data_IF_519459996157
#
_entry.id   IF_519459996157
#
_cell.length_a   1.000
_cell.length_b   1.000
_cell.length_c   1.000
_cell.angle_alpha   90.00
_cell.angle_beta   90.00
_cell.angle_gamma   90.00
#
_symmetry.space_group_name_H-M   'P 1'
#
loop_
_entity.id
_entity.type
_entity.pdbx_description
1 polymer ?
#
# COMPACT_ATOMS: atom_id res chain seq x y z
N UNK A 1 -20.86 10.53 -27.83
CA UNK A 1 -21.87 12.06 -27.36
C UNK A 1 -20.61 12.57 -26.40
N UNK A 2 -20.33 13.56 -26.97
CA UNK A 2 -19.74 15.17 -26.77
C UNK A 2 -20.06 15.04 -24.86
N UNK A 3 -19.06 14.86 -23.95
CA UNK A 3 -19.36 15.38 -22.80
C UNK A 3 -19.62 16.90 -22.69
N UNK A 4 -20.76 17.27 -21.73
CA UNK A 4 -21.39 18.27 -21.79
C UNK A 4 -20.26 19.43 -20.71
N UNK A 5 -19.59 20.60 -21.02
CA UNK A 5 -19.08 21.11 -19.59
C UNK A 5 -19.62 21.07 -18.26
N UNK A 6 -19.18 20.83 -17.11
CA UNK A 6 -19.66 20.43 -16.25
C UNK A 6 -20.06 22.23 -15.29
N UNK A 7 -21.52 22.46 -14.95
CA UNK A 7 -22.03 23.48 -14.18
C UNK A 7 -21.31 23.99 -13.33
N UNK A 8 -20.10 23.42 -12.51
CA UNK A 8 -19.26 24.25 -11.69
C UNK A 8 -17.77 24.09 -12.17
N UNK A 9 -17.23 23.63 -13.84
CA UNK A 9 -15.79 23.95 -14.02
C UNK A 9 -15.38 25.36 -13.88
N UNK A 10 -14.16 25.76 -13.24
CA UNK A 10 -13.36 26.98 -13.32
C UNK A 10 -12.70 27.16 -14.40
N UNK A 11 -13.05 28.06 -15.52
CA UNK A 11 -12.10 28.33 -17.11
C UNK A 11 -10.74 28.70 -16.59
N UNK A 12 -10.61 29.22 -15.68
CA UNK A 12 -8.82 29.79 -15.35
C UNK A 12 -7.72 28.73 -14.65
N UNK A 13 -6.54 28.29 -15.16
CA UNK A 13 -6.24 28.70 -16.20
C UNK A 13 -6.64 28.65 -17.65
N UNK A 14 -7.28 27.47 -17.70
CA UNK A 14 -7.26 26.37 -19.02
C UNK A 14 -9.09 26.09 -19.25
N UNK A 15 -9.10 26.34 -20.35
CA UNK A 15 -10.89 26.19 -20.99
C UNK A 15 -11.17 24.82 -20.28
N UNK A 16 -12.13 24.16 -20.82
CA UNK A 16 -13.21 22.70 -20.37
C UNK A 16 -12.52 22.25 -21.86
N UNK A 17 -11.75 21.20 -21.50
CA UNK A 17 -10.84 20.10 -22.72
C UNK A 17 -10.38 21.16 -23.88
N UNK A 18 -9.23 22.01 -22.86
CA UNK A 18 -8.81 22.53 -23.56
C UNK A 18 -7.28 21.63 -24.15
N UNK A 19 -6.81 21.44 -24.97
CA UNK A 19 -5.75 20.32 -25.51
C UNK A 19 -4.38 21.47 -25.58
N UNK A 20 -3.63 21.16 -24.91
CA UNK A 20 -2.00 22.35 -23.86
C UNK A 20 -0.92 20.93 -24.34
N UNK A 21 0.35 21.93 -25.11
CA UNK A 21 1.31 21.34 -25.16
C UNK A 21 2.09 21.08 -23.61
N UNK A 22 3.10 20.43 -23.36
CA UNK A 22 3.52 20.26 -21.85
C UNK A 22 4.59 19.58 -22.19
N UNK A 23 5.99 19.64 -21.11
CA UNK A 23 6.71 19.01 -21.08
C UNK A 23 6.67 18.79 -19.83
N UNK A 24 6.88 16.99 -19.70
CA UNK A 24 6.51 16.94 -18.38
C UNK A 24 8.34 16.65 -17.40
N UNK A 25 8.07 17.34 -16.69
CA UNK A 25 9.08 17.62 -15.60
C UNK A 25 9.80 16.60 -14.89
N UNK A 26 8.49 16.01 -13.97
CA UNK A 26 8.43 14.92 -12.93
C UNK A 26 7.15 14.06 -12.36
N UNK A 27 7.60 13.03 -11.18
CA UNK A 27 6.06 12.42 -11.15
C UNK A 27 5.63 12.86 -9.82
N UNK A 28 3.98 12.90 -9.71
CA UNK A 28 3.65 13.17 -8.38
C UNK A 28 3.61 12.00 -7.22
N UNK A 29 3.21 11.88 -6.12
CA UNK A 29 3.12 10.39 -5.16
C UNK A 29 1.62 10.12 -5.74
N UNK A 30 1.16 10.54 -6.41
CA UNK A 30 -0.14 9.76 -7.31
C UNK A 30 0.51 8.96 -8.26
N UNK A 31 1.83 8.90 -9.01
CA UNK A 31 2.49 8.27 -10.10
C UNK A 31 1.97 9.46 -11.08
N UNK A 32 0.94 10.30 -10.99
CA UNK A 32 0.90 11.33 -12.32
C UNK A 32 2.18 12.19 -12.66
N UNK A 33 2.18 12.42 -14.44
CA UNK A 33 2.86 13.14 -14.52
C UNK A 33 2.78 14.63 -13.91
N UNK A 34 4.22 15.37 -13.88
CA UNK A 34 3.96 17.10 -13.41
C UNK A 34 4.34 17.66 -14.63
N UNK A 35 3.77 18.67 -15.40
CA UNK A 35 4.28 19.81 -16.18
C UNK A 35 3.82 20.59 -15.05
N UNK A 36 4.86 22.13 -15.53
CA UNK A 36 4.83 23.57 -14.79
C UNK A 36 4.50 24.39 -15.72
N UNK A 37 3.70 24.47 -16.79
CA UNK A 37 4.12 25.99 -18.02
C UNK A 37 3.91 27.34 -16.90
N UNK A 38 4.83 27.75 -16.87
CA UNK A 38 4.45 29.30 -16.35
C UNK A 38 4.59 29.23 -14.81
N UNK A 39 4.80 28.15 -14.53
CA UNK A 39 4.41 27.93 -12.77
C UNK A 39 3.08 27.33 -12.76
N UNK A 40 2.73 27.05 -13.35
CA UNK A 40 1.04 26.64 -12.98
C UNK A 40 1.16 25.32 -13.00
N UNK A 41 0.86 24.56 -11.95
CA UNK A 41 0.76 22.96 -12.07
C UNK A 41 -0.33 22.00 -12.67
N UNK A 42 -0.02 20.84 -13.38
CA UNK A 42 -0.54 20.66 -14.22
C UNK A 42 -0.08 19.27 -14.04
N UNK A 43 -0.94 18.40 -13.31
CA UNK A 43 -1.01 16.63 -13.27
C UNK A 43 -1.64 15.76 -14.72
N UNK A 44 -0.81 15.11 -15.02
CA UNK A 44 -1.20 13.77 -16.44
C UNK A 44 -0.76 12.81 -15.83
N UNK A 45 -1.78 11.58 -15.55
CA UNK A 45 -1.31 10.30 -15.56
C UNK A 45 -1.08 9.41 -16.67
N UNK A 46 0.02 8.91 -16.29
CA UNK A 46 0.47 7.91 -17.45
C UNK A 46 1.46 8.47 -18.20
N UNK A 47 1.93 9.96 -18.03
CA UNK A 47 3.15 10.27 -18.93
C UNK A 47 4.13 10.71 -17.96
N UNK A 48 5.17 10.60 -18.60
CA UNK A 48 6.95 10.21 -17.18
C UNK A 48 7.38 11.31 -17.84
N UNK A 49 8.66 12.02 -17.12
CA UNK A 49 9.21 12.86 -16.89
C UNK A 49 10.30 13.24 -18.62
N UNK A 50 10.40 13.94 -19.01
CA UNK A 50 11.42 14.24 -20.06
C UNK A 50 10.55 13.87 -21.59
N UNK A 51 8.91 13.84 -21.72
CA UNK A 51 8.15 13.49 -22.42
C UNK A 51 7.41 14.78 -22.80
N UNK A 52 7.01 15.05 -24.51
CA UNK A 52 6.27 16.16 -24.61
C UNK A 52 5.27 15.63 -25.19
N UNK A 53 3.77 16.39 -24.80
CA UNK A 53 2.91 15.70 -24.92
C UNK A 53 1.74 16.66 -25.03
N UNK A 54 0.61 16.07 -25.86
CA UNK A 54 -0.37 17.14 -25.83
C UNK A 54 -1.57 16.62 -24.36
N UNK A 55 -1.90 17.03 -23.51
CA UNK A 55 -2.86 16.75 -22.71
C UNK A 55 -3.96 17.61 -22.64
N UNK A 56 -5.21 17.14 -22.54
CA UNK A 56 -6.66 17.83 -22.89
C UNK A 56 -7.07 17.79 -20.80
N UNK A 57 -7.19 19.31 -20.84
CA UNK A 57 -7.53 19.66 -19.30
C UNK A 57 -9.14 19.40 -19.45
N UNK A 58 -9.58 18.97 -17.87
CA UNK A 58 -10.69 18.70 -17.10
C UNK A 58 -10.81 19.05 -16.28
N UNK A 59 -10.21 19.73 -15.36
CA UNK A 59 -10.41 20.28 -13.93
C UNK A 59 -8.99 21.15 -14.06
N UNK A 60 -9.54 22.11 -13.28
CA UNK A 60 -9.07 23.21 -12.41
C UNK A 60 -9.61 23.07 -11.75
N UNK A 61 -8.40 22.93 -10.39
CA UNK A 61 -8.66 23.27 -8.65
C UNK A 61 -7.86 24.59 -8.27
N UNK A 62 -7.40 25.43 -7.53
CA UNK A 62 -7.06 26.53 -6.98
C UNK A 62 -5.40 26.97 -7.20
N UNK A 63 -4.90 25.99 -7.21
CA UNK A 63 -3.37 25.83 -7.29
C UNK A 63 -2.80 24.84 -8.81
N UNK A 64 -3.56 24.08 -9.33
CA UNK A 64 -3.40 23.04 -10.40
C UNK A 64 -4.44 22.49 -11.19
N UNK A 65 -4.10 22.41 -11.90
CA UNK A 65 -5.09 21.84 -13.16
C UNK A 65 -5.22 19.99 -13.86
N UNK A 66 -5.86 19.33 -13.92
CA UNK A 66 -5.52 18.04 -13.87
C UNK A 66 -6.14 17.38 -15.64
N UNK A 67 -5.63 16.79 -16.00
CA UNK A 67 -5.59 16.68 -17.59
C UNK A 67 -5.52 15.40 -17.93
N UNK A 68 -6.21 15.18 -19.15
CA UNK A 68 -6.04 13.57 -19.82
C UNK A 68 -4.20 13.24 -20.55
N UNK A 69 -3.78 12.16 -20.61
CA UNK A 69 -3.06 11.76 -22.17
C UNK A 69 -3.65 11.96 -22.96
N UNK A 70 -3.75 12.65 -23.91
CA UNK A 70 -4.00 12.89 -25.39
C UNK A 70 -3.20 12.21 -26.44
N UNK A 71 -1.81 12.59 -26.49
CA UNK A 71 -0.98 11.96 -27.91
C UNK A 71 0.67 12.43 -26.92
N UNK A 72 1.66 11.49 -27.34
CA UNK A 72 2.62 11.34 -26.75
C UNK A 72 3.91 12.38 -28.30
N UNK A 73 4.01 13.46 -28.14
CA UNK A 73 4.93 13.81 -29.56
C UNK A 73 6.46 13.45 -29.08
N UNK A 74 6.58 13.66 -28.21
CA UNK A 74 8.29 13.19 -27.74
C UNK A 74 8.04 12.24 -26.70
N UNK A 75 8.43 10.61 -26.59
CA UNK A 75 8.57 9.97 -25.68
C UNK A 75 9.77 10.32 -24.63
N UNK A 76 10.09 9.90 -23.61
CA UNK A 76 10.92 9.31 -22.76
C UNK A 76 11.50 8.56 -23.09
N UNK A 77 13.00 8.21 -23.23
CA UNK A 77 13.97 7.37 -23.24
C UNK A 77 13.67 6.20 -22.35
N UNK A 78 12.76 6.68 -20.96
CA UNK A 78 12.81 5.64 -20.10
C UNK A 78 11.16 5.02 -20.30
N UNK A 79 10.37 5.22 -21.62
CA UNK A 79 8.94 4.95 -21.71
C UNK A 79 9.51 3.14 -22.33
N UNK A 80 8.66 2.64 -21.51
CA UNK A 80 8.48 1.19 -21.82
C UNK A 80 7.50 0.69 -22.30
N UNK A 81 6.89 -0.67 -23.26
CA UNK A 81 5.47 -0.84 -22.95
C UNK A 81 5.09 -1.43 -22.32
N UNK A 82 3.53 -1.35 -21.83
CA UNK A 82 3.28 -1.80 -20.49
C UNK A 82 2.84 -3.35 -20.70
N UNK A 83 3.30 -4.62 -19.95
CA UNK A 83 2.74 -5.87 -19.79
C UNK A 83 1.19 -5.97 -19.87
N UNK A 84 0.31 -5.67 -18.99
CA UNK A 84 -0.90 -5.62 -18.96
C UNK A 84 -1.87 -4.77 -20.12
N UNK A 85 -2.26 -5.35 -20.88
CA UNK A 85 -3.72 -4.43 -22.07
C UNK A 85 -4.38 -4.12 -21.27
N UNK A 86 -4.59 -3.91 -20.38
CA UNK A 86 -5.31 -2.83 -19.40
C UNK A 86 -4.53 -1.78 -18.61
N UNK A 87 -3.33 -1.89 -18.73
CA UNK A 87 -3.32 -0.86 -18.44
C UNK A 87 -3.30 0.49 -19.12
N UNK A 88 -3.50 1.91 -18.20
CA UNK A 88 -3.77 3.34 -18.35
C UNK A 88 -5.27 3.26 -18.08
N UNK A 89 -6.37 2.17 -18.64
CA UNK A 89 -7.28 2.25 -18.31
C UNK A 89 -7.80 1.48 -17.03
N UNK A 90 -7.16 0.46 -16.61
CA UNK A 90 -7.46 -0.02 -14.73
C UNK A 90 -7.25 0.52 -14.21
N UNK A 91 -7.62 0.94 -12.68
CA UNK A 91 -6.82 1.95 -11.75
C UNK A 91 -6.28 1.05 -11.14
N UNK A 92 -5.52 -0.23 -11.24
CA UNK A 92 -4.32 -0.99 -10.72
C UNK A 92 -3.45 -1.03 -10.74
N UNK A 93 -2.72 -0.26 -11.43
CA UNK A 93 -1.13 0.13 -11.70
C UNK A 93 -0.97 1.28 -12.46
N UNK A 94 0.04 1.76 -12.12
CA UNK A 94 0.82 3.41 -12.39
C UNK A 94 2.19 3.39 -13.33
N UNK A 95 2.56 2.39 -13.14
CA UNK A 95 4.19 2.49 -13.86
C UNK A 95 4.37 1.63 -14.72
N UNK A 96 3.69 0.60 -15.38
CA UNK A 96 4.11 -0.46 -16.33
C UNK A 96 4.93 0.11 -17.27
N UNK A 97 4.30 1.38 -17.67
CA UNK A 97 5.46 2.31 -18.81
C UNK A 97 6.75 2.70 -18.08
N UNK A 98 7.25 2.56 -17.15
CA UNK A 98 8.15 2.61 -16.42
C UNK A 98 8.93 1.60 -16.08
N UNK A 99 10.31 1.57 -16.51
CA UNK A 99 11.65 0.41 -15.85
C UNK A 99 11.78 0.98 -14.82
N UNK A 100 12.21 -0.53 -14.03
CA UNK A 100 11.77 -1.09 -12.87
C UNK A 100 12.52 -0.33 -11.83
N UNK A 101 14.02 -0.26 -12.24
CA UNK A 101 15.24 0.46 -11.58
C UNK A 101 14.18 2.14 -10.97
N UNK A 102 13.62 2.71 -11.87
CA UNK A 102 13.51 4.26 -11.88
C UNK A 102 12.19 4.23 -10.94
N UNK A 103 11.48 3.32 -11.17
CA UNK A 103 10.48 2.71 -9.88
C UNK A 103 10.89 2.76 -9.16
N UNK A 104 11.91 2.20 -8.77
CA UNK A 104 12.56 2.15 -7.49
C UNK A 104 13.10 3.69 -7.04
N UNK A 105 13.90 4.08 -7.91
CA UNK A 105 14.15 5.54 -7.90
C UNK A 105 13.42 7.06 -7.45
N UNK A 106 12.43 6.72 -8.25
CA UNK A 106 11.44 7.28 -7.58
C UNK A 106 10.58 7.12 -6.78
N UNK A 107 10.54 5.72 -6.16
CA UNK A 107 9.85 5.73 -4.88
C UNK A 107 10.46 6.09 -3.61
N UNK A 108 11.60 5.97 -3.74
CA UNK A 108 12.86 6.45 -2.65
C UNK A 108 12.97 8.18 -3.14
N UNK A 109 12.56 8.87 -4.12
CA UNK A 109 12.67 10.29 -4.20
C UNK A 109 11.11 10.27 -3.28
N UNK A 110 10.42 10.11 -3.90
CA UNK A 110 9.15 10.49 -3.26
C UNK A 110 9.04 10.43 -1.63
N UNK A 111 9.76 9.52 -0.90
CA UNK A 111 10.28 9.75 0.13
C UNK A 111 10.81 10.71 0.71
N UNK A 112 11.80 11.14 -0.26
CA UNK A 112 13.07 12.35 0.15
C UNK A 112 12.11 13.63 0.07
N UNK A 113 11.17 13.99 -0.98
CA UNK A 113 9.92 14.87 -1.31
C UNK A 113 9.01 15.06 0.18
N UNK A 114 8.58 14.18 0.28
CA UNK A 114 7.73 14.29 1.87
C UNK A 114 8.30 14.92 2.76
N UNK A 115 9.70 14.09 3.23
CA UNK A 115 10.31 14.35 4.17
C UNK A 115 10.78 15.94 4.64
N UNK A 116 11.39 16.26 3.14
CA UNK A 116 11.48 17.83 3.08
C UNK A 116 10.21 18.91 2.74
N UNK A 117 9.38 18.59 2.04
CA UNK A 117 8.38 19.36 2.13
C UNK A 117 7.52 19.40 3.32
N UNK A 118 7.26 18.04 3.68
CA UNK A 118 6.09 17.80 5.05
C UNK A 118 6.94 18.07 6.37
N UNK A 119 7.48 17.48 6.28
CA UNK A 119 8.67 17.65 7.73
C UNK A 119 9.59 18.78 8.17
N UNK A 120 10.01 19.32 7.00
CA UNK A 120 11.30 20.17 6.79
C UNK A 120 12.10 19.83 7.31
N UNK A 121 12.66 18.49 6.78
CA UNK A 121 14.16 18.30 7.57
C UNK A 121 14.46 17.30 6.28
N UNK A 122 15.81 17.50 5.95
CA UNK A 122 17.01 16.61 4.83
C UNK A 122 17.41 15.53 5.98
N UNK A 123 17.05 13.88 5.41
CA UNK A 123 17.50 13.27 6.29
C UNK A 123 17.98 12.14 5.00
N UNK A 124 18.97 11.28 4.96
CA UNK A 124 18.97 10.18 4.13
C UNK A 124 18.37 9.29 4.21
N UNK A 125 17.60 8.85 3.18
CA UNK A 125 16.44 7.81 2.39
C UNK A 125 17.26 6.98 1.98
N UNK A 126 17.42 6.18 2.35
CA UNK A 126 17.84 5.00 1.49
C UNK A 126 17.24 4.55 0.27
N UNK A 127 17.99 3.62 -0.59
CA UNK A 127 17.07 3.34 -1.83
C UNK A 127 16.03 2.33 -1.47
N UNK A 128 14.96 2.70 -2.19
CA UNK A 128 14.29 1.57 -2.15
C UNK A 128 14.45 0.16 -2.10
N UNK A 129 14.17 -0.97 -1.52
CA UNK A 129 14.59 -1.99 -1.75
C UNK A 129 13.68 -3.05 -2.83
N UNK A 130 13.88 -3.42 -3.33
CA UNK A 130 13.14 -4.09 -4.59
C UNK A 130 12.44 -5.43 -4.18
N UNK A 131 11.01 -5.57 -4.53
CA UNK A 131 10.88 -6.74 -4.78
C UNK A 131 11.42 -8.18 -5.27
N UNK A 132 11.60 -9.30 -5.10
CA UNK A 132 12.18 -10.21 -5.53
C UNK A 132 11.47 -10.13 -6.94
N UNK A 133 10.00 -10.50 -7.00
CA UNK A 133 8.86 -10.77 -8.26
C UNK A 133 8.77 -9.23 -8.59
N UNK A 134 8.65 -8.70 -9.43
CA UNK A 134 7.87 -7.35 -10.56
C UNK A 134 6.61 -8.23 -11.03
N UNK A 135 6.30 -8.95 -10.91
CA UNK A 135 5.38 -9.64 -12.12
C UNK A 135 4.68 -11.30 -10.92
N UNK A 136 3.18 -11.27 -11.12
CA UNK A 136 2.75 -12.65 -10.72
C UNK A 136 3.28 -12.78 -9.15
N UNK A 137 3.18 -11.48 -8.07
CA UNK A 137 3.64 -11.07 -7.01
C UNK A 137 2.16 -11.18 -6.09
N UNK A 138 1.08 -10.54 -6.78
CA UNK A 138 -0.21 -10.33 -5.75
C UNK A 138 -0.75 -11.82 -5.32
N UNK A 139 -0.97 -11.96 -4.10
CA UNK A 139 -1.62 -13.41 -3.82
C UNK A 139 -2.93 -13.23 -3.42
N UNK A 140 -3.58 -12.09 -3.78
CA UNK A 140 -4.74 -11.47 -3.16
C UNK A 140 -5.24 -10.29 -4.55
N UNK A 141 -6.57 -10.78 -5.08
CA UNK A 141 -7.02 -9.87 -6.04
C UNK A 141 -8.58 -9.83 -5.32
N UNK A 142 -9.32 -8.65 -5.62
CA UNK A 142 -10.56 -8.87 -5.29
C UNK A 142 -11.46 -8.08 -6.66
N UNK A 143 -11.83 -8.59 -8.12
CA UNK A 143 -12.68 -8.01 -8.81
C UNK A 143 -13.63 -8.20 -8.74
N UNK A 144 -14.70 -6.83 -8.99
CA UNK A 144 -16.02 -6.55 -8.80
C UNK A 144 -16.57 -6.84 -10.09
N UNK A 145 -18.43 -6.40 -9.75
CA UNK A 145 -19.21 -6.88 -10.98
C UNK A 145 -20.42 -5.78 -10.29
N UNK A 146 -21.16 -5.14 -11.01
CA UNK A 146 -22.59 -4.50 -11.31
C UNK A 146 -23.34 -5.76 -11.28
N UNK A 147 -24.77 -5.21 -10.95
CA UNK A 147 -26.05 -6.28 -10.76
C UNK A 147 -26.02 -7.16 -12.71
N UNK A 148 -25.86 -8.21 -12.64
CA UNK A 148 -26.03 -8.89 -14.09
C UNK A 148 -27.46 -8.30 -14.50
N UNK A 149 -27.33 -7.89 -15.65
CA UNK A 149 -28.94 -8.14 -16.68
C UNK A 149 -28.78 -9.75 -16.97
N UNK A 150 -29.64 -10.05 -17.22
CA UNK A 150 -29.98 -11.45 -17.52
C UNK A 150 -29.73 -11.50 -18.89
N UNK A 151 -28.90 -11.85 -19.76
CA UNK A 151 -28.98 -12.20 -21.33
C UNK A 151 -27.99 -11.05 -21.78
N UNK A 152 -27.40 -10.23 -21.17
CA UNK A 152 -26.29 -8.95 -21.31
C UNK A 152 -25.29 -10.32 -20.68
N UNK A 153 -24.26 -9.36 -21.66
CA UNK A 153 -22.72 -9.40 -20.61
C UNK A 153 -22.13 -8.32 -19.95
N UNK A 154 -21.27 -9.07 -19.05
CA UNK A 154 -21.15 -7.82 -18.21
C UNK A 154 -19.72 -7.94 -17.48
N UNK A 155 -18.59 -6.27 -17.56
CA UNK A 155 -17.55 -6.52 -16.75
C UNK A 155 -17.58 -7.03 -15.56
N UNK A 156 -16.14 -7.82 -15.02
CA UNK A 156 -16.06 -8.33 -14.14
C UNK A 156 -14.44 -7.70 -14.02
N UNK A 157 -14.45 -7.35 -13.12
CA UNK A 157 -12.46 -6.47 -12.69
C UNK A 157 -12.55 -5.55 -11.86
N UNK A 158 -12.34 -4.48 -12.58
CA UNK A 158 -11.77 -3.55 -11.52
C UNK A 158 -11.96 -1.93 -11.64
N UNK A 159 -12.04 -1.14 -10.97
CA UNK A 159 -12.65 0.29 -11.43
C UNK A 159 -11.62 0.95 -12.48
N UNK A 160 -12.32 1.84 -13.07
CA UNK A 160 -11.33 2.37 -14.69
C UNK A 160 -10.61 3.53 -13.90
N UNK A 161 -9.66 3.74 -14.17
CA UNK A 161 -8.65 4.66 -14.06
C UNK A 161 -9.70 6.44 -13.38
N UNK A 162 -9.63 7.02 -12.77
CA UNK A 162 -10.17 8.02 -12.13
C UNK A 162 -11.73 7.76 -11.86
N UNK A 163 -12.44 6.77 -12.52
CA UNK A 163 -13.96 6.31 -12.39
C UNK A 163 -14.09 6.09 -10.66
N UNK A 164 -15.46 6.09 -10.63
CA UNK A 164 -16.11 5.79 -8.80
C UNK A 164 -17.02 4.43 -9.15
N UNK A 165 -17.53 4.49 -10.42
CA UNK A 165 -18.24 3.41 -10.53
C UNK A 165 -18.57 2.24 -11.65
N UNK A 166 -17.67 2.52 -13.13
CA UNK A 166 -17.43 2.28 -14.60
C UNK A 166 -16.06 0.55 -14.00
N UNK A 167 -16.24 -0.12 -14.50
CA UNK A 167 -15.56 -1.35 -14.70
C UNK A 167 -14.65 -1.35 -15.86
N UNK A 168 -13.61 -1.59 -15.25
CA UNK A 168 -12.85 -2.49 -16.96
C UNK A 168 -13.15 -4.12 -16.77
N UNK A 169 -13.35 -4.00 -17.49
CA UNK A 169 -13.24 -6.16 -17.47
C UNK A 169 -12.19 -6.90 -17.58
N UNK A 170 -11.76 -7.05 -16.85
CA UNK A 170 -10.46 -7.66 -16.26
C UNK A 170 -10.17 -9.56 -16.24
N UNK A 171 -9.74 -10.01 -17.89
CA UNK A 171 -9.62 -11.31 -17.79
C UNK A 171 -8.06 -11.88 -17.38
N UNK A 172 -7.10 -11.09 -17.57
CA UNK A 172 -5.68 -11.48 -16.62
C UNK A 172 -5.35 -10.39 -16.49
N UNK A 173 -4.28 -10.73 -15.12
CA UNK A 173 -3.77 -9.40 -14.05
C UNK A 173 -2.12 -9.66 -14.00
N UNK A 174 -1.32 -9.27 -15.41
CA UNK A 174 0.32 -9.49 -14.50
C UNK A 174 1.14 -9.61 -13.52
N UNK A 175 0.43 -8.72 -12.68
CA UNK A 175 1.00 -8.36 -11.24
C UNK A 175 -0.01 -9.84 -10.33
N UNK A 176 -1.04 -9.92 -10.45
CA UNK A 176 -1.44 -11.79 -9.93
C UNK A 176 -0.87 -12.23 -10.04
N UNK A 177 -0.62 -13.34 -8.85
CA UNK A 177 -0.01 -14.81 -9.17
C UNK A 177 -0.60 -15.64 -10.31
N UNK A 178 0.36 -16.43 -10.77
CA UNK A 178 -0.10 -17.57 -11.99
C UNK A 178 -1.56 -17.96 -11.93
N UNK A 179 -1.65 -18.57 -10.18
CA UNK A 179 -2.82 -19.49 -9.72
C UNK A 179 -3.93 -19.01 -9.97
N UNK A 180 -3.94 -17.71 -9.51
CA UNK A 180 -5.12 -16.48 -9.44
C UNK A 180 -6.03 -16.25 -11.30
N UNK A 181 -4.45 -15.91 -11.88
CA UNK A 181 -4.99 -15.97 -13.57
C UNK A 181 -5.87 -16.97 -14.10
N UNK A 182 -5.12 -18.22 -13.51
CA UNK A 182 -5.40 -19.57 -14.50
C UNK A 182 -6.97 -19.69 -13.69
N UNK A 183 -7.50 -19.75 -12.17
CA UNK A 183 -8.46 -19.30 -11.61
C UNK A 183 -9.25 -18.67 -12.18
N UNK A 184 -8.87 -17.70 -12.71
CA UNK A 184 -9.93 -16.54 -13.14
C UNK A 184 -11.09 -16.71 -13.94
N UNK A 185 -10.41 -17.15 -15.53
CA UNK A 185 -11.69 -17.39 -16.25
C UNK A 185 -12.73 -18.44 -16.16
N UNK A 186 -12.56 -19.41 -15.40
CA UNK A 186 -13.40 -20.49 -14.64
C UNK A 186 -13.84 -19.70 -13.96
N UNK A 187 -13.75 -19.05 -13.07
CA UNK A 187 -14.86 -18.03 -12.09
C UNK A 187 -15.17 -17.14 -12.57
N UNK A 188 -15.05 -16.68 -14.06
CA UNK A 188 -15.60 -15.57 -14.57
C UNK A 188 -16.76 -15.85 -15.09
N UNK A 189 -16.40 -17.35 -15.61
CA UNK A 189 -17.85 -17.95 -16.20
C UNK A 189 -19.02 -18.66 -15.57
N UNK A 190 -18.38 -19.15 -14.39
CA UNK A 190 -19.71 -19.33 -13.61
C UNK A 190 -20.82 -17.95 -12.81
N UNK A 191 -20.04 -17.22 -12.93
CA UNK A 191 -20.17 -16.16 -11.90
C UNK A 191 -21.49 -15.31 -13.26
N UNK A 192 -20.76 -15.60 -14.76
CA UNK A 192 -21.43 -15.40 -16.24
C UNK A 192 -22.84 -16.34 -16.13
N UNK A 193 -22.71 -17.51 -15.87
CA UNK A 193 -23.47 -18.64 -16.36
C UNK A 193 -24.78 -18.15 -14.88
N UNK A 194 -24.43 -17.85 -13.92
CA UNK A 194 -25.55 -17.50 -12.34
C UNK A 194 -25.54 -16.10 -12.44
N UNK A 195 -25.42 -15.35 -13.35
CA UNK A 195 -25.92 -13.68 -13.27
C UNK A 195 -27.59 -13.55 -13.08
N UNK A 196 -28.36 -14.54 -13.62
CA UNK A 196 -29.82 -14.37 -12.51
C UNK A 196 -29.62 -14.26 -11.26
N UNK A 197 -29.25 -15.24 -10.90
CA UNK A 197 -28.98 -15.32 -9.44
C UNK A 197 -28.67 -14.13 -8.43
N UNK A 198 -27.89 -13.14 -9.01
CA UNK A 198 -27.51 -11.77 -8.19
C UNK A 198 -28.14 -11.06 -8.54
N UNK A 199 -29.02 -10.45 -6.95
CA UNK A 199 -29.69 -9.52 -6.97
C UNK A 199 -29.53 -8.30 -6.76
N UNK A 200 -27.89 -8.34 -6.46
CA UNK A 200 -27.34 -6.59 -6.61
C UNK A 200 -25.35 -7.27 -7.28
N UNK A 201 -24.39 -6.22 -7.35
CA UNK A 201 -23.40 -6.88 -7.48
C UNK A 201 -22.56 -6.97 -6.33
N UNK A 202 -21.32 -7.73 -6.71
CA UNK A 202 -20.94 -8.18 -5.82
C UNK A 202 -19.08 -8.05 -5.80
N UNK A 203 -18.43 -8.35 -5.19
CA UNK A 203 -16.54 -8.62 -5.18
C UNK A 203 -16.74 -10.24 -5.21
N UNK A 204 -15.47 -10.66 -6.22
CA UNK A 204 -15.00 -11.53 -5.58
C UNK A 204 -14.14 -11.84 -4.92
N UNK A 205 -13.54 -12.85 -4.13
CA UNK A 205 -12.22 -12.92 -3.60
C UNK A 205 -11.19 -14.26 -4.49
N UNK A 206 -10.02 -13.74 -4.89
CA UNK A 206 -9.26 -14.49 -5.38
C UNK A 206 -8.49 -14.69 -4.45
N UNK A 207 -7.67 -15.61 -3.66
CA UNK A 207 -6.47 -15.38 -2.98
C UNK A 207 -5.65 -16.79 -3.18
N UNK A 208 -4.30 -16.36 -3.70
CA UNK A 208 -3.84 -17.83 -4.08
C UNK A 208 -3.06 -18.38 -2.68
N UNK A 209 -3.01 -19.51 -2.14
CA UNK A 209 -2.56 -20.03 -1.04
C UNK A 209 -2.21 -21.69 -0.90
N UNK A 210 -1.19 -21.73 -0.43
CA UNK A 210 -0.30 -22.88 -1.35
C UNK A 210 -0.63 -23.34 -2.27
N UNK A 211 -1.19 -24.34 -3.04
CA UNK A 211 -1.62 -24.99 -4.42
C UNK A 211 -2.65 -24.55 -5.07
N UNK A 212 -3.56 -23.60 -4.56
CA UNK A 212 -4.75 -23.04 -5.16
C UNK A 212 -5.49 -21.98 -4.81
N UNK A 213 -6.61 -21.38 -5.19
CA UNK A 213 -6.96 -20.44 -5.00
C UNK A 213 -8.73 -20.52 -4.46
N UNK A 214 -8.38 -19.91 -3.42
CA UNK A 214 -9.59 -19.52 -2.21
C UNK A 214 -10.27 -18.48 -3.02
N UNK A 215 -11.56 -18.95 -2.60
CA UNK A 215 -13.00 -17.47 -2.52
C UNK A 215 -13.82 -17.74 -1.67
N UNK A 216 -13.97 -18.54 -0.54
CA UNK A 216 -14.50 -18.06 0.62
C UNK A 216 -13.96 -17.14 1.31
N UNK A 217 -14.61 -15.84 1.78
CA UNK A 217 -13.83 -15.45 3.10
C UNK A 217 -13.59 -15.51 3.84
N UNK A 218 -14.51 -16.61 4.48
CA UNK A 218 -14.24 -16.99 5.65
C UNK A 218 -13.37 -18.61 5.30
N UNK A 219 -12.74 -18.94 4.76
CA UNK A 219 -12.10 -19.88 4.72
C UNK A 219 -10.70 -20.00 5.51
N UNK A 220 -10.13 -20.82 6.18
CA UNK A 220 -8.85 -20.12 6.63
C UNK A 220 -8.07 -20.95 5.44
N UNK A 221 -6.93 -20.12 5.05
CA UNK A 221 -5.87 -19.95 4.45
C UNK A 221 -4.62 -19.75 5.18
N UNK A 222 -3.63 -20.15 4.63
CA UNK A 222 -2.33 -19.80 4.93
C UNK A 222 -1.35 -19.54 4.46
N UNK A 223 0.17 -18.76 4.84
CA UNK A 223 0.75 -17.90 4.41
C UNK A 223 2.61 -18.15 4.75
N UNK A 224 3.75 -18.33 4.33
CA UNK A 224 4.76 -18.67 4.40
C UNK A 224 5.47 -17.65 4.62
N UNK A 225 6.39 -17.30 5.99
CA UNK A 225 7.37 -16.03 5.80
C UNK A 225 8.34 -16.38 6.41
N UNK A 226 8.89 -16.45 5.71
CA UNK A 226 10.32 -17.40 6.62
C UNK A 226 10.62 -18.64 6.62
N UNK A 227 10.87 -19.29 8.07
CA UNK A 227 10.30 -20.34 8.90
C UNK A 227 9.07 -20.20 9.26
N UNK A 228 8.34 -19.89 9.41
CA UNK A 228 7.00 -19.57 9.89
C UNK A 228 6.19 -19.35 9.10
N UNK A 229 4.59 -19.95 9.33
CA UNK A 229 3.41 -19.92 8.74
C UNK A 229 2.46 -19.82 9.23
N UNK A 230 1.70 -18.62 9.01
CA UNK A 230 0.40 -17.35 8.84
C UNK A 230 -0.84 -17.89 8.61
N UNK A 231 -1.56 -18.53 9.38
CA UNK A 231 -2.61 -18.32 8.92
C UNK A 231 -3.69 -17.32 9.30
N UNK A 232 -4.52 -17.12 8.46
CA UNK A 232 -5.86 -16.35 9.02
C UNK A 232 -6.96 -16.61 7.67
N UNK A 233 -8.06 -15.83 7.96
CA UNK A 233 -9.12 -16.11 7.02
C UNK A 233 -9.26 -15.28 5.58
N UNK A 234 -9.16 -16.02 4.67
CA UNK A 234 -8.75 -15.51 3.09
C UNK A 234 -9.41 -14.21 2.61
N UNK A 235 -10.17 -13.82 3.63
CA UNK A 235 -11.04 -12.15 3.04
C UNK A 235 -10.16 -11.57 4.18
N UNK A 236 -9.58 -11.87 4.82
CA UNK A 236 -8.78 -10.87 6.18
C UNK A 236 -7.59 -10.18 5.40
N UNK A 237 -6.83 -8.91 6.26
CA UNK A 237 -5.78 -8.40 5.39
C UNK A 237 -4.54 -9.20 6.14
N UNK A 238 -3.89 -9.89 4.86
CA UNK A 238 -2.29 -10.17 5.03
C UNK A 238 -1.55 -9.13 4.17
N UNK A 239 -0.05 -9.47 3.92
CA UNK A 239 0.69 -8.99 3.03
C UNK A 239 0.21 -9.35 1.74
N UNK A 240 0.28 -8.82 0.77
CA UNK A 240 0.01 -9.33 -0.50
C UNK A 240 0.72 -9.94 -1.63
N UNK A 241 2.28 -9.16 -1.03
CA UNK A 241 3.55 -9.88 -1.59
C UNK A 241 4.61 -10.83 -0.92
N UNK A 242 4.24 -12.57 -0.98
CA UNK A 242 4.99 -12.80 0.53
C UNK A 242 5.81 -13.22 -0.41
N UNK A 243 6.67 -12.82 -1.44
CA UNK A 243 8.05 -12.92 -1.96
C UNK A 243 8.88 -11.95 -1.21
N UNK A 244 8.79 -10.96 -1.06
CA UNK A 244 9.14 -10.15 0.20
C UNK A 244 9.28 -10.23 1.43
N UNK A 245 8.39 -10.63 1.92
CA UNK A 245 7.90 -10.89 3.49
C UNK A 245 8.89 -10.69 3.92
N UNK A 246 9.90 -12.18 3.90
CA UNK A 246 10.83 -12.27 4.81
C UNK A 246 12.44 -11.72 5.29
N UNK A 247 12.63 -10.97 3.64
CA UNK A 247 13.60 -9.92 4.00
C UNK A 247 13.11 -8.01 4.68
N UNK A 248 11.63 -8.18 4.32
CA UNK A 248 10.87 -6.84 4.90
C UNK A 248 10.30 -7.38 6.70
N UNK A 249 10.41 -8.41 7.17
CA UNK A 249 10.36 -8.64 8.51
C UNK A 249 11.64 -8.75 8.98
N UNK A 250 12.90 -9.29 8.60
CA UNK A 250 14.21 -9.19 8.91
C UNK A 250 14.35 -7.59 9.25
N UNK A 251 14.44 -6.77 8.10
CA UNK A 251 14.36 -5.53 8.38
C UNK A 251 14.31 -5.15 9.46
N UNK A 252 12.91 -5.43 10.07
CA UNK A 252 12.13 -4.63 10.69
C UNK A 252 12.57 -5.41 12.05
N UNK A 253 12.54 -6.43 12.00
CA UNK A 253 13.71 -7.16 13.27
C UNK A 253 15.26 -6.49 13.81
N UNK A 254 16.00 -6.61 12.70
CA UNK A 254 17.79 -5.81 12.91
C UNK A 254 16.95 -4.32 13.26
N UNK A 255 15.98 -3.24 12.76
CA UNK A 255 15.69 -1.73 13.21
C UNK A 255 14.88 -2.14 14.75
N UNK A 256 14.28 -3.14 14.86
CA UNK A 256 13.81 -3.29 16.83
C UNK A 256 14.93 -4.01 17.35
N UNK A 257 15.55 -4.55 17.04
CA UNK A 257 16.47 -4.88 17.88
C UNK A 257 17.70 -3.93 18.35
N UNK A 258 17.74 -3.22 19.16
CA UNK A 258 18.69 -1.91 19.93
C UNK A 258 19.33 -2.89 20.78
N UNK A 259 20.48 -2.02 21.08
CA UNK A 259 21.57 -2.70 22.20
C UNK A 259 20.99 -3.18 23.45
N UNK A 260 19.64 -2.26 24.11
CA UNK A 260 19.98 -2.63 25.54
C UNK A 260 18.08 -3.14 25.16
N UNK A 261 17.25 -3.73 23.95
CA UNK A 261 16.27 -3.79 23.44
C UNK A 261 15.94 -5.46 24.12
N UNK A 262 14.86 -5.37 25.19
CA UNK A 262 14.43 -6.89 25.64
C UNK A 262 12.87 -7.61 25.34
N UNK A 263 12.06 -6.49 25.35
CA UNK A 263 10.48 -6.56 24.86
C UNK A 263 10.28 -5.73 23.61
N UNK A 264 9.07 -6.43 22.88
CA UNK A 264 8.89 -5.87 21.84
C UNK A 264 7.26 -5.57 21.95
N UNK A 265 7.02 -4.57 21.72
CA UNK A 265 5.30 -4.12 21.86
C UNK A 265 4.95 -4.03 20.02
N UNK A 266 4.18 -4.82 19.41
CA UNK A 266 3.79 -5.14 18.34
C UNK A 266 2.25 -4.49 18.39
N UNK A 267 1.83 -3.08 18.09
CA UNK A 267 0.44 -2.60 18.04
C UNK A 267 -0.17 -2.67 16.42
N UNK A 268 -0.82 -2.75 15.89
CA UNK A 268 -1.68 -3.13 14.66
C UNK A 268 -1.27 -4.57 14.37
N UNK A 269 -1.31 -5.51 15.27
CA UNK A 269 -0.13 -7.04 15.05
C UNK A 269 -1.02 -7.57 13.59
N UNK A 270 -2.31 -7.79 13.66
CA UNK A 270 -2.95 -8.08 12.90
C UNK A 270 -3.19 -9.86 13.56
N UNK A 271 -2.74 -10.35 12.47
CA UNK A 271 -2.43 -12.25 12.74
C UNK A 271 -1.23 -12.56 13.18
N UNK A 272 -0.72 -11.27 13.63
CA UNK A 272 0.91 -11.52 14.26
C UNK A 272 2.11 -11.87 13.13
N UNK A 273 2.29 -10.85 12.09
CA UNK A 273 3.15 -11.07 11.10
C UNK A 273 4.42 -10.58 11.50
N UNK A 274 4.92 -9.04 12.52
CA UNK A 274 5.67 -8.82 12.99
C UNK A 274 6.40 -9.46 14.31
N UNK A 275 5.14 -9.65 14.77
CA UNK A 275 5.52 -9.95 16.51
C UNK A 275 5.96 -11.57 16.86
N UNK A 276 5.66 -12.46 15.87
CA UNK A 276 6.11 -13.75 15.79
C UNK A 276 7.47 -13.74 14.90
N UNK A 277 7.37 -13.18 13.65
CA UNK A 277 8.38 -13.00 12.95
C UNK A 277 9.56 -12.31 13.75
N UNK A 278 9.58 -11.37 14.62
CA UNK A 278 11.07 -10.91 15.45
C UNK A 278 10.51 -11.89 16.92
N UNK A 279 9.81 -12.53 17.32
CA UNK A 279 9.73 -12.98 18.94
C UNK A 279 11.22 -13.50 18.96
N UNK A 280 11.87 -14.26 18.12
CA UNK A 280 13.33 -14.99 18.73
C UNK A 280 13.95 -13.84 19.35
N UNK A 281 14.37 -12.88 18.65
CA UNK A 281 14.94 -11.11 19.26
C UNK A 281 14.48 -10.56 20.49
N UNK A 282 13.32 -10.93 21.06
CA UNK A 282 13.54 -10.54 22.08
C UNK A 282 12.92 -11.31 23.43
N UNK A 283 13.03 -11.46 25.00
CA UNK A 283 12.56 -12.13 25.96
C UNK A 283 11.24 -12.19 26.35
N UNK A 284 10.78 -11.26 25.69
CA UNK A 284 8.55 -11.24 25.43
C UNK A 284 8.03 -10.54 24.39
N UNK A 285 7.31 -10.64 23.66
CA UNK A 285 6.34 -10.01 22.81
C UNK A 285 4.81 -10.02 23.29
N UNK A 286 4.26 -8.71 23.37
CA UNK A 286 3.00 -8.47 23.19
C UNK A 286 2.88 -7.93 22.20
N UNK A 287 1.65 -8.13 21.62
CA UNK A 287 0.91 -8.12 20.29
C UNK A 287 -0.06 -7.24 20.78
N UNK A 288 -0.55 -6.23 20.27
CA UNK A 288 -2.43 -5.79 20.41
C UNK A 288 -2.96 -5.34 18.88
N UNK A 289 -3.95 -6.02 19.11
CA UNK A 289 -4.93 -5.92 18.03
C UNK A 289 -6.02 -5.02 18.37
N UNK A 290 -7.17 -4.72 17.73
CA UNK A 290 -8.49 -3.93 17.61
C UNK A 290 -9.34 -4.76 17.65
N UNK A 291 -9.13 -5.67 16.57
CA UNK A 291 -9.98 -6.74 15.98
C UNK A 291 -9.42 -8.20 16.75
N UNK A 292 -10.37 -8.73 17.40
CA UNK A 292 -10.27 -9.99 18.37
C UNK A 292 -10.28 -11.17 17.06
N UNK A 293 -10.62 -11.05 16.08
CA UNK A 293 -10.92 -12.44 15.08
C UNK A 293 -9.39 -12.62 14.74
N UNK A 294 -8.71 -11.13 14.54
CA UNK A 294 -7.26 -10.83 14.41
C UNK A 294 -6.59 -11.69 15.32
N UNK A 295 -6.58 -10.62 16.46
CA UNK A 295 -5.90 -11.35 17.34
C UNK A 295 -6.37 -12.68 17.73
N UNK A 296 -7.18 -13.53 17.69
CA UNK A 296 -7.06 -14.94 18.17
C UNK A 296 -6.27 -15.68 17.05
N UNK A 297 -5.87 -15.06 15.14
CA UNK A 297 -5.34 -15.88 14.72
C UNK A 297 -3.56 -15.95 15.28
N UNK A 298 -3.51 -14.53 15.31
CA UNK A 298 -2.35 -14.22 16.28
C UNK A 298 -2.06 -15.16 17.28
N UNK A 299 -2.38 -15.38 18.02
CA UNK A 299 -2.57 -16.74 19.03
C UNK A 299 -2.15 -18.01 18.92
N UNK A 300 -3.28 -18.25 17.52
CA UNK A 300 -3.62 -19.46 16.75
C UNK A 300 -1.98 -19.58 16.22
N UNK A 301 -1.73 -18.54 15.59
CA UNK A 301 -0.10 -19.04 14.80
C UNK A 301 0.87 -18.73 15.58
N UNK A 302 1.06 -18.36 16.90
CA UNK A 302 2.11 -18.51 17.95
C UNK A 302 2.25 -20.01 18.27
N UNK A 303 1.41 -20.61 18.38
CA UNK A 303 1.06 -21.75 18.88
C UNK A 303 1.48 -22.85 17.82
N UNK A 304 0.80 -22.50 16.40
CA UNK A 304 1.58 -23.44 15.43
C UNK A 304 3.05 -23.51 15.25
N UNK A 305 3.64 -22.38 15.60
CA UNK A 305 4.72 -22.07 15.51
C UNK A 305 5.84 -22.55 16.23
N UNK A 306 5.03 -22.56 17.58
CA UNK A 306 5.81 -23.13 19.10
C UNK A 306 6.59 -21.83 19.42
N UNK A 307 6.08 -20.62 19.01
CA UNK A 307 6.59 -19.45 19.88
C UNK A 307 5.72 -18.89 21.35
N UNK A 308 6.76 -19.10 22.53
CA UNK A 308 5.70 -19.47 23.38
C UNK A 308 6.04 -17.98 24.73
N UNK A 309 6.75 -17.34 23.73
CA UNK A 309 7.46 -16.34 24.39
C UNK A 309 6.70 -14.40 24.15
N UNK A 310 5.23 -14.82 22.91
CA UNK A 310 4.34 -13.91 22.35
C UNK A 310 3.49 -14.30 22.71
N UNK A 311 2.47 -12.75 23.52
CA UNK A 311 0.92 -12.86 23.60
C UNK A 311 0.51 -11.60 22.95
N UNK A 312 -0.91 -11.95 22.91
CA UNK A 312 -2.05 -10.93 21.95
C UNK A 312 -2.98 -10.89 22.34
N UNK A 313 -3.41 -9.51 22.53
CA UNK A 313 -4.59 -8.73 23.25
C UNK A 313 -5.25 -8.29 22.49
N UNK A 314 -6.57 -8.54 22.26
CA UNK A 314 -7.21 -7.51 21.86
C UNK A 314 -7.83 -6.96 22.71
N UNK A 315 -7.50 -4.85 22.02
CA UNK A 315 -7.68 -3.93 23.17
C UNK A 315 -8.58 -2.69 22.34
N UNK A 316 -9.34 -2.20 22.77
CA UNK A 316 -10.03 -1.11 22.50
C UNK A 316 -8.86 0.09 22.86
N UNK A 317 -8.80 1.18 21.51
CA UNK A 317 -7.79 2.06 21.22
C UNK A 317 -8.01 3.20 23.31
N UNK A 318 -8.39 2.62 23.88
CA UNK A 318 -9.13 3.79 25.19
C UNK A 318 -7.61 3.88 26.18
N UNK A 319 -7.24 2.49 26.28
CA UNK A 319 -6.14 2.33 27.03
C UNK A 319 -5.33 0.79 26.70
N UNK A 320 -4.76 1.31 25.84
CA UNK A 320 -3.48 0.22 24.82
C UNK A 320 -2.35 -0.35 25.73
N UNK A 321 -1.79 0.69 26.43
CA UNK A 321 -0.83 0.65 27.36
C UNK A 321 -0.79 0.45 28.75
N UNK A 322 -2.18 0.24 29.24
CA UNK A 322 -2.18 0.26 30.85
C UNK A 322 -1.82 -1.03 31.48
N UNK A 323 -1.82 -2.02 30.95
CA UNK A 323 -1.56 -3.47 31.30
C UNK A 323 -0.20 -3.80 30.89
N UNK A 324 0.26 -3.04 30.43
CA UNK A 324 2.14 -3.39 29.56
C UNK A 324 3.32 -3.24 30.90
N UNK A 325 3.24 -4.07 31.19
CA UNK A 325 4.33 -4.08 32.16
C UNK A 325 6.20 -3.73 31.99
N UNK A 326 6.21 -3.67 30.87
CA UNK A 326 7.98 -3.61 30.07
C UNK A 326 8.19 -2.07 30.49
N UNK A 327 9.80 -2.29 30.91
CA UNK A 327 10.23 -1.57 31.12
C UNK A 327 10.84 -0.24 29.61
N UNK A 328 10.00 0.88 29.86
CA UNK A 328 10.19 1.59 28.29
C UNK A 328 11.49 1.49 27.53
N UNK A 329 12.79 1.92 28.63
CA UNK A 329 13.83 2.05 28.27
C UNK A 329 14.43 0.66 28.07
N UNK A 330 14.09 -0.76 28.02
CA UNK A 330 14.30 -1.88 27.37
C UNK A 330 13.03 -2.16 26.44
N UNK A 331 12.20 -1.44 26.05
CA UNK A 331 11.29 -1.48 25.09
C UNK A 331 11.56 -1.16 23.51
N UNK A 332 11.44 -2.02 22.32
CA UNK A 332 11.02 -1.43 21.22
C UNK A 332 9.38 -1.61 21.01
N UNK A 333 8.76 -0.33 20.16
CA UNK A 333 7.16 -0.39 19.41
C UNK A 333 7.34 -0.80 18.46
N UNK A 334 6.72 -1.59 17.78
CA UNK A 334 6.33 -1.67 16.03
C UNK A 334 5.21 -1.30 15.78
N UNK A 335 4.84 -0.28 15.04
CA UNK A 335 3.44 0.28 15.18
C UNK A 335 3.51 0.02 13.14
N UNK A 336 2.23 -0.96 12.65
CA UNK A 336 1.89 -0.86 11.45
C UNK A 336 0.63 -0.85 10.91
N UNK A 337 0.37 1.18 11.54
CA UNK A 337 -1.03 1.27 11.38
C UNK A 337 -1.87 1.58 9.54
N UNK A 338 -3.11 1.49 9.97
CA UNK A 338 -4.01 1.44 8.49
C UNK A 338 -2.92 2.18 7.76
N UNK A 339 -3.55 3.14 6.09
CA UNK A 339 -3.33 4.12 5.33
C UNK A 339 -4.05 5.59 5.82
N UNK A 340 -4.10 5.24 7.00
CA UNK A 340 -4.93 6.90 7.48
C UNK A 340 -3.82 7.32 8.66
N UNK A 341 -2.70 6.60 9.01
CA UNK A 341 -1.46 6.26 9.89
C UNK A 341 -2.55 6.34 11.93
N UNK A 342 -1.42 6.59 12.51
CA UNK A 342 -1.82 6.69 13.89
C UNK A 342 -3.01 7.22 14.17
N UNK A 343 -3.86 7.12 15.04
CA UNK A 343 -4.87 7.86 15.57
C UNK A 343 -4.07 8.93 16.86
N UNK A 344 -4.71 9.81 17.07
CA UNK A 344 -3.83 11.46 18.30
C UNK A 344 -4.09 10.16 19.31
N UNK A 345 -4.79 9.60 19.92
CA UNK A 345 -5.07 9.14 20.98
C UNK A 345 -3.77 7.78 21.11
N UNK A 346 -3.86 6.98 20.31
CA UNK A 346 -2.44 6.22 20.18
C UNK A 346 -1.49 6.90 20.37
N UNK A 347 -1.27 8.05 19.29
CA UNK A 347 0.85 8.97 19.84
C UNK A 347 0.60 9.09 20.66
N UNK A 348 -0.68 9.73 21.72
CA UNK A 348 -0.81 10.00 23.31
C UNK A 348 -0.26 9.51 24.40
N UNK A 349 -0.63 8.13 24.11
CA UNK A 349 -0.33 6.94 24.94
C UNK A 349 1.31 6.51 24.68
N UNK A 350 1.54 6.25 23.34
CA UNK A 350 2.83 5.51 23.10
C UNK A 350 3.93 6.94 23.31
N UNK A 351 3.89 8.02 23.23
CA UNK A 351 4.32 9.01 23.83
C UNK A 351 4.60 8.58 25.62
N UNK A 352 3.61 8.51 26.35
CA UNK A 352 3.37 8.21 27.34
C UNK A 352 4.16 7.74 28.01
N UNK A 353 3.81 6.30 27.35
CA UNK A 353 4.73 4.97 27.82
C UNK A 353 5.98 5.03 27.65
N UNK A 354 6.30 6.20 26.86
CA UNK A 354 7.66 6.25 25.68
C UNK A 354 8.69 5.92 25.92
N UNK A 355 8.91 4.55 24.91
CA UNK A 355 9.75 3.42 24.61
C UNK A 355 10.95 3.87 24.20
N UNK A 356 11.84 3.35 24.55
CA UNK A 356 13.55 4.07 23.90
C UNK A 356 13.82 4.22 22.58
N UNK A 357 12.89 2.57 21.52
CA UNK A 357 12.73 2.42 20.37
C UNK A 357 11.33 2.27 19.87
N UNK A 358 11.47 2.91 18.53
CA UNK A 358 9.94 2.44 17.60
C UNK A 358 10.61 2.40 16.01
N UNK A 359 9.94 1.04 15.72
CA UNK A 359 9.58 1.06 14.07
C UNK A 359 8.18 1.28 13.63
N UNK A 360 8.35 2.27 12.57
CA UNK A 360 6.93 3.12 11.88
C UNK A 360 7.33 2.03 10.61
N UNK A 361 6.06 1.34 10.46
CA UNK A 361 5.97 0.26 9.38
C UNK A 361 5.12 1.49 8.49
N UNK A 362 4.94 1.62 7.10
CA UNK A 362 3.51 2.25 6.84
C UNK A 362 3.46 2.14 5.05
N UNK A 363 2.31 1.73 4.83
CA UNK A 363 2.28 1.83 3.26
C UNK A 363 1.62 3.29 2.79
N UNK A 364 1.48 4.33 3.62
CA UNK A 364 1.25 5.42 3.27
C UNK A 364 2.31 6.62 3.74
N UNK A 365 3.32 6.81 2.92
CA UNK A 365 4.67 8.18 3.65
C UNK A 365 3.81 9.49 4.01
N UNK A 366 2.76 9.64 3.18
CA UNK A 366 2.39 11.76 3.65
C UNK A 366 1.90 11.29 5.05
N UNK A 367 0.98 9.87 5.18
CA UNK A 367 0.80 10.16 6.96
C UNK A 367 1.64 9.98 8.06
N UNK A 368 2.87 8.89 7.66
CA UNK A 368 3.64 8.54 8.39
C UNK A 368 4.75 9.84 8.44
N UNK A 369 5.02 10.92 7.39
CA UNK A 369 5.72 11.77 7.72
C UNK A 369 4.68 13.12 8.42
N UNK A 370 3.61 13.31 8.37
CA UNK A 370 2.56 13.84 9.48
C UNK A 370 2.78 13.55 11.06
N UNK A 371 2.95 11.96 11.10
CA UNK A 371 3.18 11.12 12.46
C UNK A 371 4.94 11.49 13.46
N UNK A 372 5.67 11.18 12.38
CA UNK A 372 7.24 11.63 12.49
C UNK A 372 7.02 13.10 12.83
N UNK A 373 6.45 13.82 12.50
CA UNK A 373 6.91 15.42 13.34
C UNK A 373 6.46 15.22 14.78
N UNK A 374 5.48 14.61 15.33
CA UNK A 374 5.17 14.06 16.30
C UNK A 374 6.16 13.66 17.55
N UNK A 375 7.03 12.88 16.44
CA UNK A 375 7.75 12.10 16.97
C UNK A 375 9.20 12.62 17.68
N UNK A 376 9.53 13.55 16.56
CA UNK A 376 10.87 14.26 16.79
C UNK A 376 10.21 15.58 17.77
N UNK A 377 9.16 16.27 17.79
CA UNK A 377 8.59 17.16 19.01
C UNK A 377 8.78 16.20 20.15
N UNK A 378 8.72 15.54 20.48
CA UNK A 378 8.69 14.34 21.29
C UNK A 378 9.95 13.68 21.82
N UNK A 379 10.98 14.38 20.94
CA UNK A 379 12.36 14.26 21.42
C UNK A 379 12.80 12.67 20.61
N UNK A 380 12.15 12.26 19.90
CA UNK A 380 13.20 10.64 18.77
C UNK A 380 13.43 11.50 17.77
N UNK A 381 14.45 10.95 17.72
CA UNK A 381 15.44 10.71 16.79
C UNK A 381 15.50 10.00 15.65
N UNK A 382 15.36 10.33 14.50
CA UNK A 382 15.28 9.25 13.08
C UNK A 382 17.19 8.49 13.23
N UNK A 383 17.11 7.40 12.80
CA UNK A 383 17.81 6.62 13.04
C UNK A 383 18.08 5.57 11.70
N UNK A 384 16.98 5.66 10.59
CA UNK A 384 16.98 5.27 9.35
C UNK A 384 15.52 5.14 8.67
N UNK A 385 15.85 5.36 7.25
CA UNK A 385 14.73 5.27 6.75
C UNK A 385 14.50 4.46 5.37
N UNK A 386 13.96 3.61 5.37
CA UNK A 386 14.22 2.00 4.73
C UNK A 386 12.65 1.97 3.27
N UNK A 387 12.55 2.54 2.40
CA UNK A 387 11.38 2.07 1.22
C UNK A 387 11.60 0.74 1.11
N UNK A 388 10.45 0.05 0.48
CA UNK A 388 10.61 -1.36 0.07
C UNK A 388 9.14 -1.06 -0.83
N UNK A 389 9.65 -1.94 -1.97
CA UNK A 389 8.61 -2.11 -2.71
C UNK A 389 7.83 -3.48 -2.67
N UNK A 390 6.95 -3.19 -2.21
CA UNK A 390 5.94 -4.39 -1.79
C UNK A 390 5.02 -4.35 -3.18
N UNK A 391 4.83 -3.30 -3.85
CA UNK A 391 3.80 -3.00 -4.90
C UNK A 391 4.38 -3.02 -6.41
N UNK A 392 5.02 -3.56 -6.87
CA UNK A 392 6.00 -3.06 -8.36
C UNK A 392 4.85 -3.19 -8.90
N UNK A 393 5.40 -2.08 -10.21
CA UNK A 393 3.95 -1.59 -10.93
C UNK A 393 3.30 -0.66 -10.75
N UNK A 394 3.12 -0.40 -9.27
CA UNK A 394 2.30 0.62 -8.71
C UNK A 394 2.74 1.98 -8.28
N UNK A 395 2.72 2.99 -7.42
CA UNK A 395 2.98 3.83 -7.07
C UNK A 395 2.91 3.77 -5.35
N UNK A 396 2.64 2.70 -4.80
CA UNK A 396 2.34 2.44 -4.03
C UNK A 396 4.05 1.94 -3.28
N UNK A 397 4.30 1.86 -1.97
CA UNK A 397 5.53 1.57 -1.15
C UNK A 397 4.54 1.38 0.06
N UNK A 398 5.77 0.46 0.67
CA UNK A 398 6.18 0.55 2.14
C UNK A 398 7.34 1.21 3.12
N UNK A 399 6.93 1.93 3.66
CA UNK A 399 8.52 2.68 4.68
C UNK A 399 8.35 2.58 5.59
N UNK A 400 9.71 1.86 6.17
CA UNK A 400 10.10 1.73 7.71
C UNK A 400 10.89 2.88 8.43
N UNK A 401 10.26 3.32 9.22
CA UNK A 401 11.53 4.28 10.03
C UNK A 401 11.90 3.75 11.48
N UNK A 402 12.60 3.88 11.52
CA UNK A 402 13.60 3.21 12.92
C UNK A 402 13.88 4.85 13.57
N UNK A 403 13.30 4.65 14.73
CA UNK A 403 13.21 5.99 15.65
C UNK A 403 14.13 5.60 17.34
N UNK A 404 14.80 6.31 17.90
CA UNK A 404 15.48 6.66 18.79
C UNK A 404 14.98 7.36 19.90
N UNK A 405 14.71 7.55 21.21
CA UNK A 405 15.13 8.53 22.30
C UNK A 405 15.69 7.96 23.42
N UNK A 406 16.78 9.47 23.36
CA UNK A 406 17.74 9.20 24.35
C UNK A 406 17.12 9.11 25.58
N UNK A 407 17.24 7.85 26.60
CA UNK A 407 17.09 8.34 28.25
C UNK A 407 17.41 9.25 28.66
#
# INVERSE_FOLDING_TARGET
MAQQRPRKFKAEPYEWHEIVELKIEGLSNLGAGIAKPDGWVVFVPFALPGEKILAKVWRNEANCSHADLVEILEPSPDRIEPRCPHFATCGGCQYQHLPYEKQLGWKTKQVQELLSHMVGIEAKVNPTVPSPKQWGYRSKITPHFQRPKPGEDFPIGFLEFNRRTRLVDVYNCPIAMDEINEALQPIRDDVKSRAAEYKKGATLLLRATEDRVETDHRAPVSEKVGNLKFHFLAGDFFQNNPFILDSFTKHAAEQAEGPNQKYLLDAYCGSGLFGLSLAKNFERVVGIELSETSADWARRNAKTNGIENASFIASSAEDLFADITFPPDETSILIDPPRKGCSLDFLNQLFAFGPSRVVYVSCNPATQMRDLKSFLEKGYKIESIQPFDLFPQTRHLECVIALSRQC
#
